data_IF_798562938972
#
_entry.id   IF_798562938972
#
_cell.length_a   1.000
_cell.length_b   1.000
_cell.length_c   1.000
_cell.angle_alpha   90.00
_cell.angle_beta   90.00
_cell.angle_gamma   90.00
#
_symmetry.space_group_name_H-M   'P 1'
#
loop_
_entity.id
_entity.type
_entity.pdbx_description
1 polymer ?
#
# COMPACT_ATOMS: atom_id res chain seq x y z
N UNK A 1 -3.93 16.17 -19.33
CA UNK A 1 -4.33 16.20 -17.75
C UNK A 1 -6.18 15.74 -17.44
N UNK A 2 -6.20 15.31 -16.54
CA UNK A 2 -7.81 14.53 -16.12
C UNK A 2 -8.35 16.18 -15.59
N UNK A 3 -9.55 16.57 -16.13
CA UNK A 3 -10.37 17.54 -15.27
C UNK A 3 -10.20 17.21 -13.32
N UNK A 4 -9.51 17.88 -12.40
CA UNK A 4 -9.39 17.13 -11.38
C UNK A 4 -10.70 17.87 -10.33
N UNK A 5 -11.52 16.79 -9.91
CA UNK A 5 -12.32 17.42 -8.72
C UNK A 5 -12.51 17.98 -7.50
N UNK A 6 -11.61 16.67 -6.89
CA UNK A 6 -10.91 16.72 -5.55
C UNK A 6 -10.18 15.52 -5.55
N UNK A 7 -9.10 15.71 -4.65
CA UNK A 7 -8.19 14.76 -4.25
C UNK A 7 -7.79 14.78 -2.28
N UNK A 8 -7.37 13.50 -2.02
CA UNK A 8 -6.91 12.85 -0.68
C UNK A 8 -5.37 12.84 -0.89
N UNK A 9 -4.67 13.36 -0.18
CA UNK A 9 -3.41 12.98 0.50
C UNK A 9 -3.03 12.89 1.74
N UNK A 10 -2.12 11.51 1.81
CA UNK A 10 -2.28 10.97 3.32
C UNK A 10 -0.81 10.54 2.99
N UNK A 11 0.03 11.41 4.14
CA UNK A 11 1.25 11.73 4.51
C UNK A 11 1.83 11.95 5.86
N UNK A 12 3.08 11.93 6.15
CA UNK A 12 3.57 11.84 7.63
C UNK A 12 3.82 13.39 7.57
N UNK A 13 4.80 13.93 6.81
CA UNK A 13 5.55 15.36 6.42
C UNK A 13 4.70 16.14 5.79
N UNK A 14 4.02 17.40 5.91
CA UNK A 14 3.05 17.65 4.99
C UNK A 14 3.46 19.61 5.35
N UNK A 15 3.94 20.39 4.01
CA UNK A 15 4.25 21.23 3.97
C UNK A 15 3.04 22.01 3.14
N UNK A 16 1.98 22.51 3.58
CA UNK A 16 0.33 22.40 3.00
C UNK A 16 0.53 23.66 2.60
N UNK A 17 1.09 25.29 1.82
CA UNK A 17 1.11 26.05 1.38
C UNK A 17 2.56 25.80 0.44
N UNK A 18 3.16 24.94 0.69
CA UNK A 18 3.80 24.19 -0.42
C UNK A 18 3.29 23.19 -1.26
N UNK A 19 2.41 22.59 -0.84
CA UNK A 19 1.52 21.08 -1.56
C UNK A 19 0.63 21.87 -2.56
N UNK A 20 0.10 23.16 -2.04
CA UNK A 20 -0.82 23.82 -2.84
C UNK A 20 -0.62 24.41 -3.57
N UNK A 21 1.08 24.60 -4.04
CA UNK A 21 1.44 25.41 -5.08
C UNK A 21 2.03 24.18 -6.35
N UNK A 22 1.98 23.25 -5.79
CA UNK A 22 2.31 21.76 -7.01
C UNK A 22 0.89 21.35 -7.60
N UNK A 23 -0.66 21.75 -7.64
CA UNK A 23 -1.52 21.96 -7.88
C UNK A 23 -1.44 23.13 -9.16
N UNK A 24 -2.30 22.56 -10.43
CA UNK A 24 -2.20 24.29 -11.55
C UNK A 24 -3.42 24.55 -10.65
N UNK A 25 -2.88 26.20 -11.14
CA UNK A 25 -3.44 27.23 -10.47
C UNK A 25 -5.41 27.45 -10.05
N UNK A 26 -6.04 26.56 -11.36
CA UNK A 26 -7.61 26.76 -11.41
C UNK A 26 -8.36 25.33 -10.72
N UNK A 27 -6.93 24.63 -9.85
CA UNK A 27 -7.24 23.25 -9.55
C UNK A 27 -6.98 23.25 -8.02
N UNK A 28 -6.55 24.55 -7.20
CA UNK A 28 -6.34 24.64 -6.44
C UNK A 28 -7.57 24.96 -5.24
N UNK A 29 -8.30 25.04 -5.97
CA UNK A 29 -9.73 25.42 -5.45
C UNK A 29 -10.23 24.81 -4.70
N UNK A 30 -10.13 23.29 -5.97
CA UNK A 30 -10.44 22.04 -5.68
C UNK A 30 -10.71 21.78 -3.85
N UNK A 31 -11.82 20.86 -3.92
CA UNK A 31 -11.40 19.79 -1.99
C UNK A 31 -10.06 19.49 -2.29
N UNK A 32 -9.44 19.75 -0.79
CA UNK A 32 -8.27 18.90 -1.00
C UNK A 32 -8.65 18.15 0.93
N UNK A 33 -8.90 16.86 0.82
CA UNK A 33 -8.32 16.36 2.36
C UNK A 33 -7.08 15.42 2.27
N UNK A 34 -6.67 16.02 3.85
CA UNK A 34 -5.17 15.68 4.52
C UNK A 34 -4.96 14.70 5.23
N UNK A 35 -5.15 13.49 5.04
CA UNK A 35 -4.52 12.73 6.03
C UNK A 35 -3.52 12.44 6.70
N UNK A 36 -3.65 12.61 7.79
CA UNK A 36 -2.02 12.77 8.77
C UNK A 36 -2.28 12.08 10.10
N UNK A 37 -1.36 11.90 10.65
CA UNK A 37 -0.79 11.27 12.02
C UNK A 37 -0.03 12.26 13.03
N UNK A 38 -0.12 13.57 12.65
CA UNK A 38 0.59 14.17 13.66
C UNK A 38 -0.35 14.32 14.91
N UNK A 39 0.62 13.93 16.45
CA UNK A 39 -0.08 13.85 17.59
C UNK A 39 -0.25 15.03 18.00
N UNK A 40 0.65 16.50 17.70
CA UNK A 40 0.68 17.76 17.70
C UNK A 40 0.23 18.84 17.06
N UNK A 41 -1.44 18.57 16.59
CA UNK A 41 -2.27 18.87 15.34
C UNK A 41 -2.43 20.15 15.06
N UNK A 42 -1.87 21.25 15.81
CA UNK A 42 -1.68 22.73 16.15
C UNK A 42 -1.00 23.45 14.55
N UNK A 43 -0.02 22.38 14.71
CA UNK A 43 0.33 23.41 13.56
C UNK A 43 0.18 22.86 11.96
N UNK A 44 -0.61 21.66 11.74
CA UNK A 44 -1.28 21.55 10.62
C UNK A 44 -2.67 22.42 10.24
N UNK A 45 -3.38 22.38 11.56
CA UNK A 45 -4.25 23.43 11.71
C UNK A 45 -4.37 24.78 11.19
N UNK A 46 -3.20 25.20 11.62
CA UNK A 46 -2.79 26.43 11.88
C UNK A 46 -2.12 27.08 10.28
N UNK A 47 -1.41 26.00 9.96
CA UNK A 47 -1.36 25.80 8.25
C UNK A 47 -2.41 25.83 7.05
N UNK A 48 -3.50 24.64 7.41
CA UNK A 48 -4.96 24.49 6.89
C UNK A 48 -5.65 25.72 6.84
N UNK A 49 -6.00 26.46 7.82
CA UNK A 49 -6.80 28.06 8.28
C UNK A 49 -6.94 28.80 7.19
N UNK A 50 -6.02 29.17 6.49
CA UNK A 50 -6.33 30.04 5.52
C UNK A 50 -6.88 29.08 3.95
N UNK A 51 -7.00 28.31 4.07
CA UNK A 51 -7.78 27.58 2.99
C UNK A 51 -8.93 26.54 2.83
N UNK A 52 -10.11 27.28 2.85
CA UNK A 52 -11.36 26.64 3.83
C UNK A 52 -11.98 25.31 2.73
N UNK A 53 -11.14 25.11 1.23
CA UNK A 53 -11.32 24.25 0.66
C UNK A 53 -10.62 22.71 1.01
N UNK A 54 -9.74 23.16 2.26
CA UNK A 54 -9.23 21.95 2.90
C UNK A 54 -9.73 21.27 4.04
N UNK A 55 -9.67 20.26 4.11
CA UNK A 55 -10.12 19.42 5.32
C UNK A 55 -8.89 18.62 5.59
N UNK A 56 -9.05 18.46 7.20
CA UNK A 56 -7.89 17.70 8.03
C UNK A 56 -8.51 16.49 8.65
N UNK A 57 -7.78 14.98 8.38
CA UNK A 57 -8.27 13.85 8.92
C UNK A 57 -7.23 13.34 9.60
N UNK A 58 -7.38 13.51 10.32
CA UNK A 58 -6.15 12.36 11.99
C UNK A 58 -6.09 11.11 12.16
N UNK A 59 -5.52 10.56 11.60
CA UNK A 59 -5.62 9.52 11.53
C UNK A 59 -5.49 8.64 13.21
N UNK A 60 -6.10 7.13 13.70
CA UNK A 60 -5.69 7.06 14.91
C UNK A 60 -4.47 6.16 15.09
N UNK A 61 -3.53 6.59 15.99
CA UNK A 61 -2.19 6.33 16.50
C UNK A 61 -2.57 5.95 17.70
N UNK A 62 -3.16 4.63 18.18
CA UNK A 62 -3.57 4.06 19.53
C UNK A 62 -2.26 3.42 20.03
N UNK A 63 -1.94 2.92 19.60
CA UNK A 63 -0.65 2.09 19.80
C UNK A 63 0.90 2.89 19.79
N UNK A 64 1.40 2.75 21.08
CA UNK A 64 2.37 4.04 20.92
C UNK A 64 3.89 3.46 20.13
N UNK A 65 4.39 4.66 20.14
CA UNK A 65 5.09 4.54 19.00
C UNK A 65 5.01 4.23 17.73
N UNK A 66 3.57 4.08 17.04
CA UNK A 66 2.78 4.33 15.73
C UNK A 66 3.10 5.60 14.80
N UNK A 67 3.57 5.38 13.94
CA UNK A 67 3.55 6.74 12.81
C UNK A 67 2.12 6.12 11.88
N UNK A 68 1.71 7.52 11.17
CA UNK A 68 0.89 7.35 10.07
C UNK A 68 1.90 7.36 8.82
N UNK A 69 3.09 6.78 8.29
CA UNK A 69 3.70 6.85 7.67
C UNK A 69 2.81 6.12 6.00
N UNK A 70 2.20 6.13 5.56
CA UNK A 70 1.06 5.88 3.95
C UNK A 70 1.41 7.50 3.51
N UNK A 71 1.72 6.96 2.29
CA UNK A 71 1.99 8.49 1.53
C UNK A 71 0.86 7.32 0.02
N UNK A 72 -0.29 8.46 0.02
CA UNK A 72 -1.37 7.92 -0.96
C UNK A 72 -1.64 9.21 -1.47
N UNK A 73 -2.17 9.65 -2.71
CA UNK A 73 -2.93 10.18 -3.71
C UNK A 73 -4.48 9.64 -3.73
N UNK A 74 -5.32 9.97 -3.51
CA UNK A 74 -6.77 9.81 -4.32
C UNK A 74 -6.76 10.74 -5.27
N UNK A 75 -7.04 10.43 -6.29
CA UNK A 75 -7.29 11.78 -7.26
C UNK A 75 -8.30 12.11 -8.39
N UNK A 76 -9.95 12.35 -7.93
CA UNK A 76 -10.86 12.34 -8.66
C UNK A 76 -11.15 13.13 -9.57
N UNK A 77 -11.14 12.47 -10.67
CA UNK A 77 -11.33 13.45 -12.28
C UNK A 77 -12.74 13.14 -12.48
N UNK A 78 -13.07 13.87 -13.45
CA UNK A 78 -14.64 13.92 -13.99
C UNK A 78 -14.54 12.62 -14.93
N UNK A 79 -13.18 12.13 -15.37
CA UNK A 79 -12.91 11.10 -16.43
C UNK A 79 -12.64 10.23 -15.92
N UNK A 80 -12.96 9.93 -14.29
CA UNK A 80 -12.68 9.10 -13.33
C UNK A 80 -11.56 9.31 -12.00
N UNK A 81 -11.45 8.07 -11.55
CA UNK A 81 -10.29 7.52 -10.27
C UNK A 81 -9.08 7.21 -10.71
N UNK A 82 -7.97 8.19 -10.28
CA UNK A 82 -6.67 7.86 -10.01
C UNK A 82 -6.04 7.59 -8.23
N UNK A 83 -4.81 6.29 -8.28
CA UNK A 83 -4.83 6.46 -6.92
C UNK A 83 -3.10 6.06 -7.49
N UNK A 84 -2.16 6.82 -6.45
CA UNK A 84 -1.25 6.81 -6.62
C UNK A 84 -0.53 6.50 -5.18
N UNK A 85 0.63 5.63 -4.98
CA UNK A 85 1.28 5.74 -3.98
C UNK A 85 2.73 5.56 -4.04
N UNK A 86 3.37 6.33 -3.28
CA UNK A 86 4.61 6.86 -3.18
C UNK A 86 5.41 6.92 -2.22
N UNK A 87 6.38 7.22 -2.34
CA UNK A 87 7.71 7.30 -1.01
C UNK A 87 7.90 8.74 -0.72
N UNK A 88 7.72 9.77 -1.68
CA UNK A 88 8.24 11.18 -0.61
C UNK A 88 7.18 11.86 0.22
N UNK A 89 7.80 12.72 1.26
CA UNK A 89 6.70 13.33 2.07
C UNK A 89 6.13 14.79 0.83
N UNK A 90 5.60 15.48 1.71
CA UNK A 90 4.29 16.57 0.78
C UNK A 90 5.67 17.59 1.29
N UNK A 91 6.95 17.87 0.96
CA UNK A 91 7.91 18.90 1.31
C UNK A 91 8.98 18.83 0.31
N UNK A 92 9.26 19.99 -0.06
CA UNK A 92 9.89 20.63 -1.51
C UNK A 92 11.40 19.59 -1.75
N UNK A 93 11.94 19.01 -0.06
CA UNK A 93 13.19 18.46 0.01
C UNK A 93 13.60 17.05 -0.38
N UNK A 94 11.84 16.33 -0.83
CA UNK A 94 11.67 14.96 -0.99
C UNK A 94 11.57 14.55 -2.03
N UNK A 95 11.05 16.01 -3.20
CA UNK A 95 10.69 15.76 -4.31
C UNK A 95 12.17 16.36 -4.92
N UNK A 96 13.49 16.82 -4.85
CA UNK A 96 14.19 17.02 -5.12
C UNK A 96 15.54 16.13 -5.62
N UNK A 97 16.19 16.42 -4.76
CA UNK A 97 17.83 15.78 -4.67
C UNK A 97 17.50 14.07 -3.60
N UNK A 98 16.16 13.66 -4.18
CA UNK A 98 16.24 12.23 -3.56
C UNK A 98 15.75 11.01 -4.56
N UNK A 99 16.30 10.05 -4.60
CA UNK A 99 15.80 8.59 -5.21
C UNK A 99 13.79 8.35 -4.35
N UNK A 100 13.33 8.72 -4.87
CA UNK A 100 11.94 8.20 -4.83
C UNK A 100 11.57 7.46 -5.33
N UNK A 101 10.25 6.47 -5.37
CA UNK A 101 9.31 5.48 -6.43
C UNK A 101 8.00 6.09 -5.78
N UNK A 102 7.48 5.68 -7.83
CA UNK A 102 6.19 6.30 -7.79
C UNK A 102 5.41 5.17 -8.35
N UNK A 103 4.08 4.81 -7.73
CA UNK A 103 3.54 4.23 -8.37
C UNK A 103 2.19 4.85 -9.00
N UNK A 104 2.06 5.05 -10.08
CA UNK A 104 0.56 5.44 -10.40
C UNK A 104 -0.41 4.98 -11.35
N UNK A 105 -1.80 4.00 -10.61
CA UNK A 105 -2.72 3.66 -11.40
C UNK A 105 -2.75 3.80 -12.86
N UNK A 106 -3.88 3.24 -13.48
CA UNK A 106 -4.59 3.23 -14.69
C UNK A 106 -5.38 4.16 -14.70
N UNK A 107 -6.19 4.90 -15.09
CA UNK A 107 -7.41 6.04 -14.68
C UNK A 107 -8.84 4.73 -14.93
N UNK A 108 -9.33 4.63 -13.67
CA UNK A 108 -10.34 3.61 -13.35
C UNK A 108 -11.52 4.71 -13.59
N UNK A 109 -12.39 4.10 -14.62
CA UNK A 109 -13.47 4.70 -14.99
C UNK A 109 -14.41 4.35 -13.94
N UNK A 110 -15.77 5.46 -14.17
CA UNK A 110 -17.12 5.27 -13.08
C UNK A 110 -17.54 3.84 -13.49
N UNK A 111 -18.12 3.18 -12.75
CA UNK A 111 -19.11 2.17 -13.38
C UNK A 111 -20.40 2.59 -13.88
N UNK A 112 -20.90 3.88 -13.79
CA UNK A 112 -22.15 3.89 -14.84
C UNK A 112 -21.46 4.76 -16.20
N UNK A 113 -20.49 4.59 -16.62
CA UNK A 113 -20.06 5.17 -17.68
C UNK A 113 -19.45 3.52 -18.55
N UNK A 114 -19.83 2.20 -18.06
CA UNK A 114 -19.31 1.05 -18.68
C UNK A 114 -20.89 0.63 -19.03
N UNK A 115 -20.80 0.89 -20.22
CA UNK A 115 -22.36 0.04 -20.81
C UNK A 115 -22.02 -1.71 -20.72
N UNK A 116 -23.01 -2.32 -19.99
CA UNK A 116 -22.89 -3.45 -20.20
C UNK A 116 -22.41 -4.52 -21.01
N UNK A 117 -21.79 -4.40 -22.00
CA UNK A 117 -21.21 -5.14 -22.72
C UNK A 117 -21.82 -6.53 -22.83
N UNK A 118 -22.80 -6.78 -23.18
CA UNK A 118 -23.44 -8.42 -23.35
C UNK A 118 -22.03 -8.84 -24.27
N UNK A 119 -20.88 -9.60 -23.08
CA UNK A 119 -20.42 -10.54 -24.06
C UNK A 119 -18.94 -9.88 -24.33
N UNK A 120 -17.83 -9.84 -23.67
CA UNK A 120 -16.89 -10.09 -23.63
C UNK A 120 -16.50 -10.42 -22.34
N UNK A 121 -16.54 -11.66 -22.32
CA UNK A 121 -15.15 -12.34 -21.05
C UNK A 121 -14.00 -12.05 -21.84
N UNK A 122 -13.65 -10.70 -22.17
CA UNK A 122 -12.26 -10.48 -21.85
C UNK A 122 -11.44 -11.67 -20.78
N UNK A 123 -11.36 -12.76 -21.36
CA UNK A 123 -10.51 -13.36 -20.32
C UNK A 123 -8.95 -13.28 -20.70
N UNK A 124 -9.20 -11.58 -20.05
CA UNK A 124 -7.72 -10.88 -19.48
C UNK A 124 -6.76 -12.27 -18.77
N UNK A 125 -6.56 -13.29 -18.96
CA UNK A 125 -6.03 -14.47 -18.49
C UNK A 125 -4.81 -14.16 -17.11
N UNK A 126 -4.75 -12.78 -16.56
CA UNK A 126 -4.27 -11.91 -15.38
C UNK A 126 -5.95 -12.56 -14.40
N UNK A 127 -5.07 -13.01 -13.20
CA UNK A 127 -6.20 -13.16 -12.21
C UNK A 127 -6.36 -12.11 -11.69
N UNK A 128 -7.70 -11.56 -11.14
CA UNK A 128 -7.76 -10.72 -10.08
C UNK A 128 -7.03 -10.24 -8.98
N UNK A 129 -6.54 -9.12 -8.95
CA UNK A 129 -5.44 -8.97 -8.28
C UNK A 129 -5.70 -8.93 -6.62
N UNK A 130 -6.74 -8.55 -6.07
CA UNK A 130 -7.68 -7.88 -5.37
C UNK A 130 -7.32 -6.34 -4.16
N UNK A 131 -7.21 -5.65 -5.69
CA UNK A 131 -6.49 -4.37 -5.01
C UNK A 131 -7.71 -3.82 -4.49
N UNK A 132 -8.98 -3.77 -4.97
CA UNK A 132 -10.14 -3.01 -4.99
C UNK A 132 -10.36 -2.65 -3.21
N UNK A 133 -10.33 -4.00 -3.32
CA UNK A 133 -11.05 -4.89 -1.98
C UNK A 133 -9.51 -4.56 -0.95
N UNK A 134 -8.76 -4.77 -1.27
CA UNK A 134 -7.73 -4.43 -0.06
C UNK A 134 -7.39 -2.66 0.20
N UNK A 135 -7.77 -2.03 -0.85
CA UNK A 135 -7.97 -0.44 -0.32
C UNK A 135 -9.25 -0.20 0.37
N UNK A 136 -10.16 -0.64 0.18
CA UNK A 136 -11.49 -0.45 1.19
C UNK A 136 -11.03 -1.15 2.14
N UNK A 137 -10.88 -1.95 2.69
CA UNK A 137 -9.81 -2.34 3.63
C UNK A 137 -9.65 -1.69 4.74
N UNK A 138 -7.94 -1.18 3.60
CA UNK A 138 -7.14 -0.41 4.24
C UNK A 138 -7.51 0.75 4.74
N UNK A 139 -8.60 1.83 3.28
CA UNK A 139 -9.29 3.10 4.07
C UNK A 139 -10.43 2.48 5.58
N UNK A 140 -11.30 1.44 5.44
CA UNK A 140 -11.80 1.46 6.61
C UNK A 140 -11.42 0.97 7.88
N UNK A 141 -10.29 0.77 8.30
CA UNK A 141 -9.14 0.24 9.02
C UNK A 141 -8.67 1.82 10.16
N UNK A 142 -9.13 2.63 9.08
CA UNK A 142 -8.83 4.42 9.86
C UNK A 142 -10.27 4.60 10.78
N UNK A 143 -11.31 4.26 10.38
CA UNK A 143 -12.18 4.40 11.69
C UNK A 143 -12.87 5.70 11.24
N UNK A 144 -13.77 6.16 11.83
CA UNK A 144 -14.95 7.38 12.23
C UNK A 144 -15.02 7.42 10.65
N UNK A 145 -15.62 9.09 9.69
CA UNK A 145 -16.61 8.83 8.80
C UNK A 145 -16.22 10.20 8.02
N UNK A 146 -14.44 10.45 8.20
CA UNK A 146 -13.68 11.42 7.10
C UNK A 146 -13.67 10.54 5.89
N UNK A 147 -13.29 9.15 6.10
CA UNK A 147 -12.69 8.39 4.91
C UNK A 147 -14.12 8.24 3.70
N UNK A 148 -15.48 8.52 4.42
CA UNK A 148 -16.62 7.46 3.60
C UNK A 148 -16.73 7.87 2.54
N UNK A 149 -16.80 9.57 2.15
CA UNK A 149 -16.51 9.88 0.37
C UNK A 149 -15.89 8.98 -0.19
N UNK A 150 -14.30 8.74 0.28
CA UNK A 150 -13.36 7.95 -0.53
C UNK A 150 -14.09 6.75 -0.68
N UNK A 151 -14.12 5.94 -0.20
CA UNK A 151 -14.49 4.83 0.35
C UNK A 151 -15.69 4.64 -0.86
N UNK A 152 -17.08 5.49 -0.97
CA UNK A 152 -18.19 5.39 -1.78
C UNK A 152 -17.48 5.61 -2.99
N UNK A 153 -16.44 6.51 -3.64
CA UNK A 153 -15.98 6.67 -4.90
C UNK A 153 -15.09 5.59 -5.06
N UNK A 154 -14.35 5.18 -4.50
CA UNK A 154 -13.41 3.65 -4.73
C UNK A 154 -14.76 2.31 -5.28
N UNK A 155 -15.64 2.43 -4.42
CA UNK A 155 -16.87 1.74 -4.07
C UNK A 155 -17.62 1.46 -5.60
N UNK A 156 -17.40 2.85 -6.55
CA UNK A 156 -18.59 3.38 -7.71
C UNK A 156 -17.32 3.43 -8.88
N UNK A 157 -16.43 3.26 -8.52
CA UNK A 157 -15.59 3.46 -10.05
C UNK A 157 -14.52 1.58 -10.61
N UNK A 158 -14.80 1.24 -11.46
CA UNK A 158 -13.73 -0.05 -12.05
C UNK A 158 -12.09 -0.09 -11.92
N UNK A 159 -11.90 -1.13 -10.87
CA UNK A 159 -10.83 -1.30 -10.34
C UNK A 159 -9.94 -2.31 -11.07
N UNK A 160 -10.17 -2.46 -11.86
CA UNK A 160 -10.19 -4.13 -12.77
C UNK A 160 -9.08 -4.21 -13.48
N UNK A 161 -8.71 -3.06 -13.95
CA UNK A 161 -7.49 -2.94 -14.47
C UNK A 161 -5.86 -3.06 -13.76
N UNK A 162 -6.34 -2.84 -12.58
CA UNK A 162 -5.15 -2.76 -11.44
C UNK A 162 -4.60 -4.31 -11.93
N UNK A 163 -3.26 -4.29 -12.03
CA UNK A 163 -2.09 -5.38 -12.06
C UNK A 163 -1.01 -5.46 -10.74
N UNK A 164 -1.46 -4.37 -10.10
CA UNK A 164 -0.44 -4.64 -8.68
C UNK A 164 -1.53 -5.62 -6.94
N UNK A 165 -0.86 -6.10 -6.56
CA UNK A 165 -1.06 -6.27 -5.09
C UNK A 165 -0.76 -5.33 -3.83
N UNK A 166 -2.33 -4.59 -3.24
CA UNK A 166 -1.95 -3.98 -2.39
C UNK A 166 -1.40 -4.73 -1.10
N UNK A 167 -0.17 -4.15 -0.13
CA UNK A 167 0.33 -4.79 0.93
C UNK A 167 0.38 -3.74 1.64
N UNK A 168 -0.44 -3.41 2.32
CA UNK A 168 -0.69 -2.75 3.80
C UNK A 168 -0.03 -3.05 4.97
N UNK A 169 0.13 -2.08 6.13
CA UNK A 169 -0.24 -1.95 7.42
C UNK A 169 -0.99 -1.34 8.44
N UNK A 170 -1.66 -1.63 9.09
CA UNK A 170 -2.84 -1.00 10.20
C UNK A 170 -2.46 -1.11 11.69
N UNK A 171 -2.66 -0.10 12.45
CA UNK A 171 -2.25 -0.49 13.66
C UNK A 171 -2.65 -1.48 14.36
N UNK A 172 -2.99 -2.21 15.15
CA UNK A 172 -3.65 -3.59 15.69
C UNK A 172 -3.01 -4.56 16.02
N UNK A 173 -2.82 -5.43 17.23
CA UNK A 173 -3.23 -6.72 17.17
C UNK A 173 -4.53 -7.81 16.55
N UNK A 174 -3.54 -8.46 14.92
CA UNK A 174 -4.18 -9.08 14.23
C UNK A 174 -4.15 -10.61 14.60
N UNK A 175 -5.55 -11.43 14.53
CA UNK A 175 -5.95 -12.64 14.96
C UNK A 175 -6.37 -13.64 14.42
N UNK A 176 -6.51 -14.80 14.35
CA UNK A 176 -7.00 -15.74 13.67
C UNK A 176 -7.60 -14.85 11.73
N UNK A 177 -8.52 -15.17 11.06
CA UNK A 177 -8.53 -14.95 9.78
C UNK A 177 -8.08 -13.60 9.31
N UNK A 178 -7.76 -12.48 10.42
CA UNK A 178 -7.47 -10.88 9.91
C UNK A 178 -5.76 -11.28 9.65
N UNK A 179 -5.09 -12.12 10.59
CA UNK A 179 -3.68 -12.35 10.19
C UNK A 179 -2.89 -11.83 9.15
N UNK A 180 -3.71 -12.13 8.47
CA UNK A 180 -2.85 -12.44 6.87
C UNK A 180 -3.30 -11.21 5.76
N UNK A 181 -4.29 -10.15 6.75
CA UNK A 181 -4.14 -8.92 6.07
C UNK A 181 -3.77 -7.67 5.69
N UNK A 182 -2.52 -7.98 6.35
CA UNK A 182 -1.90 -6.48 6.96
C UNK A 182 -0.20 -7.15 6.93
N UNK A 183 1.12 -6.44 6.94
CA UNK A 183 1.91 -5.98 6.85
C UNK A 183 2.74 -7.34 6.48
N UNK A 184 3.66 -7.89 6.68
CA UNK A 184 4.44 -9.31 5.87
C UNK A 184 3.89 -10.10 6.20
N UNK A 185 2.92 -10.90 6.74
CA UNK A 185 2.21 -11.98 6.40
C UNK A 185 1.20 -12.08 5.26
N UNK A 186 1.16 -10.68 4.73
CA UNK A 186 -0.21 -10.04 3.68
C UNK A 186 0.80 -10.20 2.51
N UNK A 187 1.83 -10.47 2.58
CA UNK A 187 2.85 -10.61 1.45
C UNK A 187 3.19 -12.06 1.39
N UNK A 188 3.44 -12.70 2.62
CA UNK A 188 3.33 -14.11 2.52
C UNK A 188 2.40 -14.64 1.85
N UNK A 189 0.94 -14.27 2.59
CA UNK A 189 0.28 -14.50 1.47
C UNK A 189 0.24 -14.81 0.17
N UNK A 190 0.05 -13.43 -0.38
CA UNK A 190 0.52 -12.95 -1.85
C UNK A 190 1.67 -14.22 -2.47
N UNK A 191 2.98 -13.88 -2.12
CA UNK A 191 3.65 -14.67 -2.82
C UNK A 191 3.55 -16.41 -2.71
N UNK A 192 3.27 -16.88 -1.65
CA UNK A 192 2.44 -18.02 -2.01
C UNK A 192 1.22 -18.64 -2.67
N UNK A 193 0.78 -17.72 -3.23
CA UNK A 193 -0.85 -18.20 -4.10
C UNK A 193 -0.32 -17.74 -5.30
N UNK A 194 1.13 -16.68 -6.05
CA UNK A 194 1.40 -15.92 -7.08
C UNK A 194 2.59 -16.48 -7.67
N UNK A 195 3.12 -17.22 -6.67
CA UNK A 195 4.84 -17.75 -7.64
C UNK A 195 4.43 -19.24 -7.80
N UNK A 196 4.20 -19.66 -9.14
CA UNK A 196 4.23 -20.52 -10.08
C UNK A 196 5.82 -20.39 -10.16
N UNK A 197 6.62 -21.05 -9.87
CA UNK A 197 8.15 -20.92 -9.97
C UNK A 197 8.46 -21.72 -11.29
N UNK A 198 9.60 -20.97 -12.10
CA UNK A 198 9.99 -22.00 -12.76
C UNK A 198 10.48 -23.07 -12.65
N UNK A 199 10.04 -23.94 -13.79
CA UNK A 199 10.29 -25.88 -13.46
C UNK A 199 12.01 -25.78 -13.39
N UNK A 200 12.17 -26.25 -12.01
CA UNK A 200 13.85 -26.92 -11.79
C UNK A 200 14.30 -25.60 -11.23
N UNK A 201 14.02 -24.27 -10.76
CA UNK A 201 14.27 -23.36 -10.03
C UNK A 201 14.01 -23.96 -8.16
N UNK A 202 14.70 -23.88 -7.76
CA UNK A 202 15.19 -24.09 -5.85
C UNK A 202 15.25 -22.39 -5.48
N UNK A 203 14.52 -22.31 -4.90
CA UNK A 203 14.43 -20.68 -4.45
C UNK A 203 15.12 -20.46 -2.94
N UNK A 204 15.67 -21.79 -2.98
CA UNK A 204 16.35 -21.71 -1.80
C UNK A 204 17.81 -21.08 -1.70
N UNK A 205 18.06 -21.10 -3.14
CA UNK A 205 19.40 -19.72 -3.89
C UNK A 205 19.15 -18.80 -4.33
N UNK A 206 17.95 -18.29 -4.33
CA UNK A 206 17.54 -16.97 -4.61
C UNK A 206 18.02 -15.75 -3.42
N UNK A 207 18.19 -14.46 -3.75
CA UNK A 207 18.45 -13.70 -2.18
C UNK A 207 17.42 -12.73 -2.22
N UNK A 208 17.10 -12.68 -0.87
CA UNK A 208 16.16 -11.31 -0.56
C UNK A 208 17.05 -10.71 -0.27
N UNK A 209 16.81 -8.98 -0.90
CA UNK A 209 16.83 -7.99 -1.04
C UNK A 209 15.86 -6.92 0.22
N UNK A 210 16.66 -6.66 0.87
CA UNK A 210 15.55 -5.15 1.60
C UNK A 210 16.30 -4.06 1.55
N UNK A 211 15.40 -2.77 0.91
CA UNK A 211 16.65 -1.30 0.93
C UNK A 211 14.94 -0.66 1.43
N UNK A 212 15.69 0.00 2.52
CA UNK A 212 14.92 1.59 3.10
C UNK A 212 15.99 2.16 3.71
N UNK A 213 15.11 3.30 3.95
CA UNK A 213 15.94 4.44 4.96
C UNK A 213 15.27 4.79 6.16
N UNK A 214 15.44 3.60 7.29
CA UNK A 214 15.22 3.78 8.31
C UNK A 214 15.35 2.40 9.03
N UNK A 215 15.91 2.65 10.13
CA UNK A 215 16.33 0.41 10.83
C UNK A 215 15.53 1.06 12.01
N UNK A 216 14.64 0.36 12.76
CA UNK A 216 13.96 0.40 13.92
C UNK A 216 14.86 -0.81 14.62
N UNK A 217 14.49 -0.98 16.12
CA UNK A 217 15.21 -2.58 16.81
C UNK A 217 14.74 -3.81 16.64
N UNK A 218 15.61 -4.03 16.33
CA UNK A 218 15.31 -5.49 15.04
C UNK A 218 15.43 -6.99 16.29
N UNK A 219 15.71 -6.92 17.74
CA UNK A 219 15.95 -7.33 18.63
C UNK A 219 17.14 -7.85 18.89
N UNK A 220 17.86 -8.76 20.16
CA UNK A 220 19.26 -8.86 20.10
C UNK A 220 20.14 -9.54 19.28
N UNK A 221 19.38 -10.45 18.82
CA UNK A 221 19.60 -11.59 17.62
C UNK A 221 18.61 -11.64 16.61
N UNK A 222 19.77 -11.76 15.40
CA UNK A 222 18.75 -12.10 13.95
C UNK A 222 17.79 -13.32 13.96
N UNK A 223 17.56 -13.87 14.60
CA UNK A 223 16.76 -14.99 14.64
C UNK A 223 15.50 -14.61 15.60
N UNK A 224 15.39 -13.50 16.42
CA UNK A 224 14.35 -12.96 16.96
C UNK A 224 13.16 -12.51 15.88
N UNK A 225 13.42 -11.82 15.13
CA UNK A 225 12.63 -11.33 14.25
C UNK A 225 13.22 -11.50 12.74
N UNK A 226 14.30 -10.89 12.39
CA UNK A 226 14.80 -10.31 11.32
C UNK A 226 14.96 -11.76 10.29
N UNK A 227 15.33 -12.52 10.82
CA UNK A 227 15.46 -14.55 10.29
C UNK A 227 14.11 -15.17 10.66
N UNK A 228 13.38 -15.12 11.44
CA UNK A 228 12.61 -16.50 12.17
C UNK A 228 11.13 -15.72 11.47
N UNK A 229 10.77 -14.13 11.52
CA UNK A 229 9.46 -14.20 10.95
C UNK A 229 9.66 -13.31 9.58
N UNK A 230 10.52 -12.49 9.47
CA UNK A 230 10.46 -11.03 8.17
C UNK A 230 10.68 -11.90 7.02
N UNK A 231 12.25 -12.59 7.48
CA UNK A 231 12.99 -13.06 6.40
C UNK A 231 12.27 -14.51 5.53
N UNK A 232 11.50 -15.33 6.65
CA UNK A 232 10.67 -16.43 6.23
C UNK A 232 9.17 -15.68 5.24
N UNK A 233 8.45 -14.68 5.74
CA UNK A 233 7.47 -14.49 4.78
C UNK A 233 7.75 -13.90 3.29
N UNK A 234 9.40 -12.97 3.21
CA UNK A 234 9.71 -13.03 1.89
C UNK A 234 9.90 -13.63 1.45
N UNK A 235 10.52 -15.01 1.73
CA UNK A 235 10.96 -16.41 1.30
C UNK A 235 9.68 -16.97 0.55
N UNK A 236 8.35 -16.87 0.96
CA UNK A 236 7.85 -17.81 0.47
C UNK A 236 7.66 -17.88 -1.01
N UNK A 237 6.69 -18.80 -1.50
CA UNK A 237 6.78 -19.58 -3.02
C UNK A 237 5.86 -19.90 -3.15
N UNK A 238 5.01 -20.51 -4.03
CA UNK A 238 3.80 -21.19 -4.49
C UNK A 238 4.39 -23.22 -4.59
N UNK A 239 4.63 -23.88 -3.67
CA UNK A 239 4.89 -25.27 -4.27
C UNK A 239 3.90 -25.64 -5.36
N UNK A 240 4.17 -26.17 -6.54
CA UNK A 240 3.47 -26.71 -7.14
C UNK A 240 2.83 -28.20 -6.24
N UNK A 241 1.84 -28.33 -5.66
CA UNK A 241 1.51 -29.54 -5.62
C UNK A 241 1.02 -30.41 -6.51
N UNK A 242 1.97 -31.19 -6.61
CA UNK A 242 1.77 -32.14 -7.12
C UNK A 242 2.46 -33.15 -7.27
N UNK A 243 1.92 -33.84 -5.97
CA UNK A 243 2.22 -35.44 -6.38
C UNK A 243 1.71 -36.51 -4.91
N UNK A 244 0.29 -36.96 -5.79
CA UNK A 244 -0.02 -38.13 -4.52
C UNK A 244 0.81 -39.12 -3.93
N UNK A 245 0.72 -39.18 -3.03
CA UNK A 245 1.39 -40.45 -2.40
C UNK A 245 2.85 -40.21 -2.39
N UNK A 246 3.20 -40.57 -1.16
CA UNK A 246 4.47 -40.95 -0.32
C UNK A 246 4.73 -41.13 0.77
N UNK A 247 4.63 -41.73 1.81
CA UNK A 247 4.90 -42.30 2.88
C UNK A 247 5.80 -41.15 3.83
N UNK A 248 5.34 -40.79 5.61
CA UNK A 248 5.67 -39.57 6.12
C UNK A 248 7.98 -40.00 5.59
N UNK A 249 7.80 -39.53 5.38
CA UNK A 249 9.91 -39.30 5.85
C UNK A 249 10.03 -38.22 6.94
N UNK A 250 10.92 -38.91 7.72
CA UNK A 250 11.38 -38.21 9.04
C UNK A 250 12.22 -36.84 8.67
N UNK A 251 11.44 -35.72 8.86
CA UNK A 251 12.01 -34.13 8.33
C UNK A 251 13.06 -33.84 9.66
N UNK A 252 14.22 -34.37 8.60
CA UNK A 252 15.61 -33.40 9.23
C UNK A 252 15.82 -33.11 7.92
N UNK A 253 15.39 -31.92 7.51
CA UNK A 253 15.90 -31.20 6.56
C UNK A 253 15.80 -29.87 7.24
N UNK A 254 16.96 -29.36 7.51
CA UNK A 254 16.92 -27.83 7.66
C UNK A 254 16.84 -27.14 6.58
N UNK A 255 16.00 -26.70 6.36
CA UNK A 255 15.74 -25.82 4.91
C UNK A 255 17.03 -24.50 4.69
N UNK A 256 17.73 -24.82 3.98
CA UNK A 256 18.74 -23.49 4.27
C UNK A 256 18.08 -22.26 4.02
N UNK A 257 18.28 -21.31 4.71
CA UNK A 257 17.73 -20.00 4.80
C UNK A 257 18.47 -19.55 3.59
N UNK A 258 17.45 -18.83 2.28
CA UNK A 258 18.18 -17.61 1.44
C UNK A 258 19.32 -17.13 1.73
N UNK A 259 19.91 -16.72 1.12
CA UNK A 259 20.40 -15.28 1.48
C UNK A 259 19.85 -13.73 1.54
N UNK A 260 20.28 -13.12 2.83
CA UNK A 260 19.29 -11.85 2.89
C UNK A 260 20.57 -10.90 2.60
N UNK A 261 20.05 -9.77 2.37
CA UNK A 261 21.19 -8.19 1.73
C UNK A 261 20.27 -7.28 2.28
N UNK A 262 20.87 -6.38 3.25
CA UNK A 262 20.02 -5.07 3.90
C UNK A 262 20.66 -3.99 3.43
N UNK A 263 20.42 -3.01 2.82
CA UNK A 263 20.68 -2.00 1.96
C UNK A 263 20.15 -0.74 2.74
N UNK A 264 20.75 0.18 4.32
CA UNK A 264 20.19 1.21 4.59
C UNK A 264 21.03 2.38 2.97
N UNK A 265 19.98 3.35 2.80
CA UNK A 265 20.04 4.37 2.61
C UNK A 265 20.19 5.55 3.08
N UNK A 266 21.09 6.27 3.97
CA UNK A 266 20.43 7.51 4.79
C UNK A 266 20.87 7.96 4.21
#
# INVERSE_FOLDING_TARGET
MGDLVCSAQFNYLIDLPWLLQQYPPEKRKCPLLVVHGDQKDANIRKAAAPYPNVTLFKARLEIMFGTHHSKMMLLAYREGLRVVIHTANLIPKDWDQKTQGVWVSPLFPAKSSVTPSKSETVVNGGKETGFKQDLLEYLKAYGGRGLEEWKQRISDHDLSAARVRLIASVPGAHTGGEMNKWGHLKLRKVLSTCSSLPCGATPSDWPVIGQFSSVGSLGPAPSQWLTSEWLTSLSSSSSSSASSSKKPRTLTTQHKMPPLKLVSRL
#
